data_IF_212126587815
#
_entry.id   IF_212126587815
#
_cell.length_a   1.000
_cell.length_b   1.000
_cell.length_c   1.000
_cell.angle_alpha   90.00
_cell.angle_beta   90.00
_cell.angle_gamma   90.00
#
_symmetry.space_group_name_H-M   'P 1'
#
loop_
_entity.id
_entity.type
_entity.pdbx_description
1 polymer ?
#
# COMPACT_ATOMS: atom_id res chain seq x y z
N UNK A 1 -17.85 65.58 30.75
CA UNK A 1 -19.56 64.91 30.61
C UNK A 1 -20.76 66.50 31.56
N UNK A 2 -21.19 66.90 30.75
CA UNK A 2 -21.98 68.37 31.47
C UNK A 2 -22.95 68.42 31.57
N UNK A 3 -23.69 67.89 32.39
CA UNK A 3 -25.36 67.59 33.00
C UNK A 3 -25.71 69.07 33.08
N UNK A 4 -26.77 69.36 32.53
CA UNK A 4 -27.69 70.57 32.61
C UNK A 4 -28.97 70.53 33.33
N UNK A 5 -29.14 71.08 34.35
CA UNK A 5 -30.68 71.08 35.02
C UNK A 5 -31.48 72.38 34.52
N UNK A 6 -32.50 72.33 33.55
CA UNK A 6 -32.70 73.34 33.48
C UNK A 6 -34.59 73.19 34.50
N UNK A 7 -34.54 74.52 35.20
CA UNK A 7 -35.67 74.48 36.01
C UNK A 7 -36.97 75.24 35.51
N UNK A 8 -37.83 74.62 34.82
CA UNK A 8 -38.99 75.40 34.44
C UNK A 8 -39.66 76.22 35.35
N UNK A 9 -39.80 77.51 35.80
CA UNK A 9 -41.19 77.97 36.32
C UNK A 9 -41.06 79.43 35.79
N UNK A 10 -42.24 80.29 34.95
CA UNK A 10 -42.52 81.58 35.17
C UNK A 10 -42.39 82.24 33.93
N UNK A 11 -42.86 82.46 33.04
CA UNK A 11 -43.56 83.75 32.58
C UNK A 11 -42.93 84.14 31.30
N UNK A 12 -43.50 85.54 30.58
CA UNK A 12 -44.75 85.69 30.44
C UNK A 12 -44.97 86.30 29.20
N UNK A 13 -45.88 86.13 28.40
CA UNK A 13 -46.35 87.27 27.06
C UNK A 13 -46.47 88.46 27.22
N UNK A 14 -45.87 89.10 26.06
CA UNK A 14 -46.27 90.65 26.11
C UNK A 14 -46.67 90.91 24.94
N UNK A 15 -47.98 91.36 23.91
CA UNK A 15 -47.85 92.05 23.00
C UNK A 15 -47.76 93.38 22.78
N UNK A 16 -47.10 93.98 21.47
CA UNK A 16 -47.29 95.65 21.90
C UNK A 16 -47.75 95.73 19.92
N UNK A 17 -49.07 96.65 20.58
CA UNK A 17 -49.25 97.55 18.81
C UNK A 17 -47.98 98.60 18.87
N UNK A 18 -47.91 99.09 17.49
CA UNK A 18 -47.15 100.32 16.85
C UNK A 18 -45.81 100.20 16.64
N UNK A 19 -45.18 100.30 15.55
CA UNK A 19 -44.27 100.36 14.66
C UNK A 19 -43.05 101.22 15.74
N UNK A 20 -42.58 100.74 17.09
CA UNK A 20 -41.17 101.38 17.54
C UNK A 20 -40.94 99.86 18.32
N UNK A 21 -39.43 100.24 18.10
CA UNK A 21 -39.00 99.00 18.89
C UNK A 21 -38.96 98.62 20.40
N UNK A 22 -39.43 97.55 20.92
CA UNK A 22 -39.50 97.72 22.79
C UNK A 22 -38.27 96.66 22.63
N UNK A 23 -37.24 96.83 23.35
CA UNK A 23 -35.95 96.48 23.84
C UNK A 23 -36.44 95.35 25.33
N UNK A 24 -36.83 94.32 25.05
CA UNK A 24 -36.72 93.57 26.01
C UNK A 24 -35.40 92.89 25.99
N UNK A 25 -34.23 93.11 27.31
CA UNK A 25 -33.46 92.57 27.31
C UNK A 25 -33.75 91.72 28.10
N UNK A 26 -33.18 90.72 27.63
CA UNK A 26 -32.85 88.74 28.20
C UNK A 26 -31.95 88.96 28.38
N UNK A 27 -31.06 88.96 29.85
CA UNK A 27 -30.07 88.62 30.09
C UNK A 27 -29.44 87.32 30.60
N UNK A 28 -28.70 86.72 29.52
CA UNK A 28 -28.42 85.24 30.00
C UNK A 28 -27.03 85.52 30.86
N UNK A 29 -27.28 85.41 32.16
CA UNK A 29 -26.37 85.30 33.12
C UNK A 29 -25.67 83.80 33.30
N UNK A 30 -24.41 83.82 32.62
CA UNK A 30 -23.49 82.74 32.84
C UNK A 30 -23.29 81.96 34.31
N UNK A 31 -24.42 81.67 34.94
CA UNK A 31 -24.36 80.78 36.47
C UNK A 31 -23.23 79.53 36.26
N UNK A 32 -21.76 80.01 36.76
CA UNK A 32 -21.25 78.77 36.48
C UNK A 32 -21.27 78.93 38.49
N UNK A 33 -22.62 78.19 38.72
CA UNK A 33 -23.33 77.35 40.35
C UNK A 33 -21.86 76.79 40.54
N UNK A 34 -21.21 77.70 41.70
CA UNK A 34 -20.08 77.55 42.68
C UNK A 34 -20.76 76.43 43.53
N UNK A 35 -20.61 75.01 43.30
CA UNK A 35 -21.03 73.91 44.38
C UNK A 35 -20.51 74.45 45.63
N UNK A 36 -21.91 74.48 46.37
CA UNK A 36 -21.74 74.51 48.01
C UNK A 36 -20.85 74.22 48.93
N UNK A 37 -20.59 75.11 49.58
CA UNK A 37 -19.04 74.19 50.72
C UNK A 37 -20.08 72.84 51.22
N UNK A 38 -20.98 72.39 51.56
CA UNK A 38 -21.85 71.01 51.90
C UNK A 38 -21.47 69.93 50.64
N UNK A 39 -21.96 70.66 49.49
CA UNK A 39 -22.09 69.81 48.25
C UNK A 39 -20.60 69.40 48.29
N UNK A 40 -19.30 69.83 48.47
CA UNK A 40 -17.85 69.46 48.47
C UNK A 40 -17.85 68.36 50.26
N UNK A 41 -18.25 68.75 50.96
CA UNK A 41 -18.37 68.35 52.06
C UNK A 41 -18.51 66.70 52.21
N UNK A 42 -19.42 66.52 51.08
CA UNK A 42 -20.57 65.05 51.30
C UNK A 42 -19.46 64.36 49.91
N UNK A 43 -19.00 64.80 48.70
CA UNK A 43 -18.90 64.49 47.19
C UNK A 43 -17.58 64.37 47.39
N UNK A 44 -16.54 64.93 47.97
CA UNK A 44 -15.27 64.38 48.26
C UNK A 44 -14.85 63.54 48.88
N UNK A 45 -15.56 63.12 49.89
CA UNK A 45 -15.17 61.72 50.93
C UNK A 45 -15.84 60.53 50.17
N UNK A 46 -16.97 60.88 49.28
CA UNK A 46 -17.74 59.61 48.82
C UNK A 46 -16.63 59.38 47.54
N UNK A 47 -16.28 60.69 46.75
CA UNK A 47 -15.21 60.45 45.77
C UNK A 47 -13.86 59.54 45.90
N UNK A 48 -13.35 60.13 46.73
CA UNK A 48 -12.03 58.87 47.55
C UNK A 48 -12.61 57.86 48.34
N UNK A 49 -13.93 57.77 48.76
CA UNK A 49 -14.10 56.19 49.22
C UNK A 49 -14.35 55.49 47.63
N UNK A 50 -15.28 56.09 46.80
CA UNK A 50 -15.25 55.19 45.28
C UNK A 50 -14.16 54.78 44.99
N UNK A 51 -12.65 56.06 44.53
CA UNK A 51 -11.41 55.97 44.43
C UNK A 51 -10.56 54.95 45.61
N UNK A 52 -10.90 55.24 46.06
CA UNK A 52 -10.28 53.96 47.58
C UNK A 52 -10.86 52.52 47.11
N UNK A 53 -12.35 52.37 46.81
CA UNK A 53 -12.89 51.20 46.13
C UNK A 53 -12.21 50.72 44.81
N UNK A 54 -11.84 52.02 44.04
CA UNK A 54 -11.15 51.05 43.04
C UNK A 54 -9.72 50.69 43.21
N UNK A 55 -9.13 51.85 44.09
CA UNK A 55 -7.35 51.20 44.54
C UNK A 55 -7.56 50.30 45.53
N UNK A 56 -8.78 50.00 46.57
CA UNK A 56 -8.54 48.54 47.36
C UNK A 56 -9.34 47.63 46.40
N UNK A 57 -9.34 47.83 45.28
CA UNK A 57 -9.61 46.60 44.08
C UNK A 57 -8.26 46.14 43.86
N UNK A 58 -8.00 45.82 44.79
CA UNK A 58 -6.41 44.80 44.52
C UNK A 58 -7.45 43.87 43.27
N UNK A 59 -6.65 43.47 42.63
CA UNK A 59 -4.92 42.42 43.08
C UNK A 59 -6.07 40.96 43.02
N UNK A 60 -7.64 40.95 42.73
CA UNK A 60 -8.16 39.30 42.85
C UNK A 60 -8.19 39.07 40.99
N UNK A 61 -7.46 39.11 40.57
CA UNK A 61 -7.53 38.53 39.41
C UNK A 61 -6.57 38.46 37.91
N UNK A 62 -6.24 40.07 38.13
CA UNK A 62 -4.52 40.04 37.05
C UNK A 62 -3.21 39.55 37.43
N UNK A 63 -3.37 38.18 38.59
CA UNK A 63 -2.27 37.86 38.23
C UNK A 63 -1.96 37.46 36.76
N UNK A 64 -0.71 38.42 36.35
CA UNK A 64 -0.30 37.70 34.85
C UNK A 64 0.13 36.18 35.51
N UNK A 65 -0.42 35.09 35.47
CA UNK A 65 0.00 33.83 36.14
C UNK A 65 1.33 33.35 35.32
N UNK A 66 2.54 33.73 35.60
CA UNK A 66 3.58 33.16 35.72
C UNK A 66 2.99 31.77 35.56
N UNK A 67 3.00 31.72 33.93
CA UNK A 67 2.51 30.19 33.43
C UNK A 67 3.16 29.35 34.27
N UNK A 68 2.59 28.66 35.06
CA UNK A 68 3.16 28.00 36.11
C UNK A 68 3.28 26.50 35.27
N UNK A 69 4.41 26.34 34.99
CA UNK A 69 4.97 25.50 34.19
C UNK A 69 4.76 24.25 35.47
N UNK A 70 3.82 23.01 35.25
CA UNK A 70 4.32 21.99 36.46
C UNK A 70 5.09 21.87 35.24
N UNK A 71 6.58 21.36 36.42
CA UNK A 71 7.92 20.27 35.99
C UNK A 71 7.45 18.83 35.72
N UNK A 72 6.49 18.51 36.49
CA UNK A 72 6.05 17.35 36.45
C UNK A 72 4.48 16.97 37.19
N UNK A 73 4.10 16.40 36.75
CA UNK A 73 2.57 15.66 37.02
C UNK A 73 2.90 14.55 37.45
N UNK A 74 2.62 14.15 39.17
CA UNK A 74 2.17 12.51 39.07
C UNK A 74 0.74 12.41 39.54
N UNK A 75 0.77 11.46 38.91
CA UNK A 75 -0.97 11.14 39.11
C UNK A 75 -0.88 9.62 39.00
N UNK A 76 -2.05 8.99 38.99
CA UNK A 76 -2.52 7.56 39.14
C UNK A 76 -3.47 7.63 37.43
N UNK A 77 -4.04 8.60 37.26
CA UNK A 77 -4.57 8.60 35.73
C UNK A 77 -4.50 9.98 35.61
N UNK A 78 -4.45 10.39 34.51
CA UNK A 78 -4.67 12.08 33.98
C UNK A 78 -6.02 12.22 33.16
N UNK A 79 -6.88 12.60 33.11
CA UNK A 79 -8.41 12.61 32.20
C UNK A 79 -8.39 13.70 31.70
N UNK A 80 -8.41 13.71 30.32
CA UNK A 80 -9.02 14.83 29.55
C UNK A 80 -10.48 14.88 29.13
N UNK A 81 -11.81 15.44 29.71
CA UNK A 81 -13.24 15.75 28.84
C UNK A 81 -13.33 16.57 27.95
N UNK A 82 -14.35 16.53 27.28
CA UNK A 82 -14.87 17.59 26.56
C UNK A 82 -15.48 18.26 27.55
N UNK A 83 -16.13 19.34 26.70
CA UNK A 83 -17.88 20.63 27.08
C UNK A 83 -18.61 19.66 27.62
N UNK A 84 -19.23 18.52 27.78
CA UNK A 84 -19.99 17.83 28.20
C UNK A 84 -19.76 16.98 28.96
N UNK A 85 -18.53 16.91 29.31
CA UNK A 85 -17.78 15.76 30.48
C UNK A 85 -17.32 14.31 29.96
N UNK A 86 -17.72 14.51 28.85
CA UNK A 86 -17.15 12.33 28.15
C UNK A 86 -15.78 12.73 27.72
N UNK A 87 -15.00 11.35 28.25
CA UNK A 87 -13.80 11.44 28.50
C UNK A 87 -12.98 11.48 27.10
N UNK A 88 -12.69 12.05 26.45
CA UNK A 88 -11.45 12.18 25.17
C UNK A 88 -9.84 11.73 25.19
N UNK A 89 -9.46 11.76 26.12
CA UNK A 89 -8.15 11.28 26.28
C UNK A 89 -8.22 11.04 27.36
N UNK A 90 -6.95 10.07 27.51
CA UNK A 90 -6.51 9.60 29.15
C UNK A 90 -5.16 8.77 29.11
N UNK A 91 -4.06 9.26 30.18
CA UNK A 91 -3.22 8.83 30.52
C UNK A 91 -2.97 7.78 31.90
N UNK A 92 -3.22 6.69 31.55
CA UNK A 92 -3.53 5.84 32.56
C UNK A 92 -2.49 4.10 32.10
N UNK A 93 -1.86 3.79 33.51
CA UNK A 93 -1.45 2.61 32.94
C UNK A 93 -0.36 2.11 31.98
N UNK A 94 0.38 3.17 31.65
CA UNK A 94 1.42 3.33 30.45
C UNK A 94 1.28 3.31 29.12
N UNK A 95 -0.02 3.28 29.42
CA UNK A 95 -0.53 4.24 27.90
C UNK A 95 -1.21 5.50 27.72
N UNK A 96 -1.36 6.26 26.41
CA UNK A 96 -2.13 7.40 26.25
C UNK A 96 -3.76 7.00 25.47
N UNK A 97 -4.34 6.83 25.81
CA UNK A 97 -5.33 6.49 24.98
C UNK A 97 -6.62 7.67 24.47
N UNK A 98 -7.37 7.58 23.53
CA UNK A 98 -8.05 8.65 23.17
C UNK A 98 -9.35 7.85 22.79
N UNK A 99 -10.44 8.57 22.98
CA UNK A 99 -11.78 7.72 23.09
C UNK A 99 -12.20 8.84 21.66
N UNK A 100 -13.52 7.57 21.11
CA UNK A 100 -14.39 8.44 20.17
C UNK A 100 -15.51 9.00 20.98
N UNK A 101 -16.68 9.20 19.70
CA UNK A 101 -17.80 9.97 20.46
C UNK A 101 -19.03 9.05 21.05
N UNK A 102 -18.32 7.48 20.89
CA UNK A 102 -19.17 6.50 21.85
C UNK A 102 -18.50 6.03 22.93
N UNK A 103 -17.59 6.88 23.45
CA UNK A 103 -17.05 6.50 24.33
C UNK A 103 -15.91 5.10 24.20
N UNK A 104 -15.93 4.97 23.30
CA UNK A 104 -14.98 3.50 23.07
C UNK A 104 -13.64 3.81 22.59
N UNK A 105 -12.33 3.19 22.85
CA UNK A 105 -11.25 3.39 22.39
C UNK A 105 -11.02 3.69 21.30
N UNK A 106 -10.40 4.67 20.42
CA UNK A 106 -9.81 5.18 19.56
C UNK A 106 -8.67 4.36 19.34
N UNK A 107 -7.83 5.39 19.71
CA UNK A 107 -5.97 4.92 19.37
C UNK A 107 -5.72 4.64 21.34
N UNK A 108 -4.83 3.65 21.18
CA UNK A 108 -4.08 3.09 22.46
C UNK A 108 -2.22 3.59 21.82
N UNK A 109 -1.40 4.03 22.71
CA UNK A 109 -0.25 4.33 22.15
C UNK A 109 0.49 4.25 23.74
N UNK A 110 1.46 3.31 23.67
CA UNK A 110 1.95 2.93 25.29
C UNK A 110 3.50 1.51 25.02
N UNK A 111 3.31 1.19 26.21
CA UNK A 111 3.96 -0.19 26.44
C UNK A 111 3.38 -1.51 27.01
N UNK A 112 3.52 -2.70 26.02
CA UNK A 112 3.19 -3.81 26.28
C UNK A 112 4.10 -4.77 26.64
N UNK A 113 4.03 -5.50 27.93
CA UNK A 113 5.54 -6.30 28.40
C UNK A 113 6.37 -5.43 27.85
N UNK A 114 7.56 -5.96 26.94
CA UNK A 114 8.82 -5.16 26.44
C UNK A 114 9.25 -4.58 25.56
N UNK A 115 7.71 -4.39 24.69
CA UNK A 115 7.19 -3.95 23.50
C UNK A 115 6.96 -2.66 23.70
N UNK A 116 7.06 -1.78 22.87
CA UNK A 116 6.27 -0.53 22.30
C UNK A 116 4.89 -0.95 21.45
N UNK A 117 3.75 -0.33 21.90
CA UNK A 117 2.31 -0.61 20.80
C UNK A 117 1.73 0.82 20.62
N UNK A 118 1.23 0.87 19.79
CA UNK A 118 0.62 1.59 19.09
C UNK A 118 -1.38 0.79 18.19
N UNK A 119 -2.15 1.12 18.56
CA UNK A 119 -3.43 0.47 18.17
C UNK A 119 -4.35 1.35 17.56
N UNK A 120 -5.19 1.45 16.75
CA UNK A 120 -6.17 1.69 16.60
C UNK A 120 -7.34 0.81 16.56
N UNK A 121 -8.89 1.66 17.01
CA UNK A 121 -9.49 0.39 16.93
C UNK A 121 -10.87 1.12 16.43
N UNK A 122 -11.77 0.38 15.79
CA UNK A 122 -12.87 1.05 15.34
C UNK A 122 -13.77 1.24 15.85
N UNK A 123 -15.32 1.97 15.19
CA UNK A 123 -15.44 2.38 16.43
C UNK A 123 -17.17 0.95 17.54
N UNK A 124 -16.57 -0.29 17.21
CA UNK A 124 -16.96 -1.29 18.10
C UNK A 124 -15.93 -1.41 19.16
N UNK A 125 -14.49 -0.73 19.29
CA UNK A 125 -13.48 -1.09 20.02
C UNK A 125 -13.06 -2.79 20.01
N UNK A 126 -13.30 -2.79 18.50
CA UNK A 126 -12.47 -3.75 17.89
C UNK A 126 -11.13 -3.19 17.69
N UNK A 127 -10.01 -3.70 17.63
CA UNK A 127 -8.30 -3.39 16.59
C UNK A 127 -8.49 -3.16 15.55
N UNK A 128 -8.19 -2.23 14.79
CA UNK A 128 -8.56 -2.16 13.37
C UNK A 128 -6.75 -2.07 12.77
N UNK A 129 -5.92 -1.85 13.29
CA UNK A 129 -4.61 -2.10 13.19
C UNK A 129 -3.62 -1.16 14.24
N UNK A 130 -2.31 -2.13 13.86
CA UNK A 130 -1.29 -2.13 14.96
C UNK A 130 0.09 -1.78 14.34
N UNK A 131 0.91 -1.45 15.03
CA UNK A 131 2.33 -1.06 15.31
C UNK A 131 2.94 -1.48 15.97
N UNK A 132 3.92 -2.68 16.44
CA UNK A 132 4.38 -2.96 17.77
C UNK A 132 5.84 -3.79 17.72
N UNK A 133 6.51 -3.47 18.72
CA UNK A 133 7.82 -3.79 18.49
C UNK A 133 8.12 -5.04 19.51
N UNK A 134 7.48 -6.10 19.42
CA UNK A 134 8.01 -7.22 20.61
C UNK A 134 9.48 -7.35 20.50
N UNK A 135 10.00 -8.21 21.58
CA UNK A 135 11.48 -8.65 21.67
C UNK A 135 12.09 -9.55 20.25
N UNK A 136 11.47 -10.21 19.35
CA UNK A 136 11.74 -10.74 18.21
C UNK A 136 11.61 -10.12 16.92
N UNK A 137 11.43 -8.76 17.03
CA UNK A 137 11.34 -8.13 15.61
C UNK A 137 10.52 -6.85 16.18
N UNK A 138 10.02 -6.06 15.03
CA UNK A 138 8.59 -5.22 14.49
C UNK A 138 7.85 -5.77 13.36
N UNK A 139 6.53 -5.47 14.36
CA UNK A 139 5.52 -5.90 13.29
C UNK A 139 4.35 -4.54 13.20
N UNK A 140 4.04 -4.69 11.65
CA UNK A 140 2.47 -4.16 11.57
C UNK A 140 1.56 -5.27 11.04
N UNK A 141 0.13 -4.33 11.83
CA UNK A 141 -0.82 -5.46 10.81
C UNK A 141 -2.29 -4.54 10.90
N UNK A 142 -3.10 -5.16 10.09
CA UNK A 142 -4.30 -4.78 10.10
C UNK A 142 -5.32 -5.75 10.92
N UNK A 143 -6.79 -5.46 11.10
CA UNK A 143 -7.73 -6.70 10.82
C UNK A 143 -8.81 -5.97 10.36
N UNK A 144 -10.03 -6.90 10.12
CA UNK A 144 -11.15 -6.35 9.56
C UNK A 144 -12.00 -6.10 10.69
N UNK A 145 -13.18 -5.69 10.62
CA UNK A 145 -14.41 -5.31 11.53
C UNK A 145 -14.67 -6.37 12.40
N UNK A 146 -14.08 -7.40 12.86
CA UNK A 146 -14.81 -8.51 13.29
C UNK A 146 -13.36 -8.94 14.12
N UNK A 147 -12.45 -8.23 13.66
CA UNK A 147 -10.78 -8.68 14.64
C UNK A 147 -10.03 -9.60 13.99
N UNK A 148 -10.37 -10.06 13.12
CA UNK A 148 -9.94 -11.35 11.99
C UNK A 148 -8.45 -10.58 11.43
N UNK A 149 -7.16 -11.29 11.54
CA UNK A 149 -6.12 -10.74 10.51
C UNK A 149 -6.08 -10.27 8.85
N UNK A 150 -6.11 -9.23 8.54
CA UNK A 150 -5.96 -9.23 6.83
C UNK A 150 -4.89 -8.89 6.56
N UNK A 151 -3.68 -8.71 7.08
CA UNK A 151 -2.24 -8.10 6.76
C UNK A 151 -1.53 -8.33 7.71
N UNK A 152 -0.60 -8.81 7.81
CA UNK A 152 0.71 -8.06 8.40
C UNK A 152 1.97 -8.55 7.48
N UNK A 153 3.26 -7.39 8.29
CA UNK A 153 3.93 -7.42 7.88
C UNK A 153 5.11 -7.00 8.96
N UNK A 154 6.29 -7.69 8.78
CA UNK A 154 7.10 -8.35 9.91
C UNK A 154 8.45 -8.31 10.03
N UNK A 155 9.21 -8.50 10.76
CA UNK A 155 10.39 -8.93 10.96
C UNK A 155 10.69 -9.64 11.84
N UNK A 156 11.80 -11.04 11.78
CA UNK A 156 11.96 -11.86 12.62
C UNK A 156 13.50 -11.95 12.87
N UNK A 157 14.17 -12.44 13.31
CA UNK A 157 16.04 -12.69 13.45
C UNK A 157 15.83 -13.74 12.13
N UNK A 158 15.05 -14.29 11.09
CA UNK A 158 15.93 -14.99 10.22
C UNK A 158 14.67 -14.17 8.99
N UNK A 159 14.76 -13.06 9.21
CA UNK A 159 14.00 -12.04 7.69
C UNK A 159 13.04 -11.38 7.83
N UNK A 160 12.17 -10.72 6.83
CA UNK A 160 11.29 -10.28 6.65
C UNK A 160 9.80 -10.99 5.67
N UNK A 161 8.73 -10.47 6.17
CA UNK A 161 7.64 -11.15 5.69
C UNK A 161 6.66 -10.41 5.91
N UNK A 162 5.94 -10.38 5.08
CA UNK A 162 4.33 -9.70 4.54
C UNK A 162 3.32 -10.68 4.37
N UNK A 163 2.46 -11.04 4.60
CA UNK A 163 1.16 -12.13 4.95
C UNK A 163 0.04 -11.36 4.43
N UNK A 164 -0.60 -11.60 3.43
CA UNK A 164 -2.34 -11.32 3.60
C UNK A 164 -3.18 -12.41 3.61
N UNK A 165 -4.41 -12.08 4.09
CA UNK A 165 -5.18 -13.18 4.76
C UNK A 165 -6.89 -12.77 4.53
N UNK A 166 -7.37 -13.93 4.13
CA UNK A 166 -8.93 -13.98 4.03
C UNK A 166 -9.43 -14.03 5.30
N UNK A 167 -10.81 -13.12 5.09
CA UNK A 167 -11.52 -14.18 6.30
C UNK A 167 -11.52 -14.96 6.79
N UNK A 168 -11.83 -15.45 8.02
CA UNK A 168 -11.43 -16.43 9.33
C UNK A 168 -9.59 -16.93 8.95
N UNK A 169 -8.79 -15.55 8.74
CA UNK A 169 -7.28 -15.73 8.62
C UNK A 169 -6.84 -17.19 7.93
N UNK A 170 -7.41 -17.44 6.85
CA UNK A 170 -6.50 -18.22 5.77
C UNK A 170 -5.94 -17.02 4.72
N UNK A 171 -4.44 -17.83 4.83
CA UNK A 171 -3.62 -17.27 4.45
C UNK A 171 -3.50 -16.93 2.60
N UNK A 172 -3.64 -16.00 1.53
CA UNK A 172 -3.81 -15.46 0.55
C UNK A 172 -2.72 -15.41 -0.10
N UNK A 173 -1.72 -14.50 0.34
CA UNK A 173 -0.18 -14.30 -0.57
C UNK A 173 0.94 -13.83 0.86
N UNK A 174 2.29 -14.65 0.48
CA UNK A 174 2.99 -14.67 1.72
C UNK A 174 4.35 -13.89 0.64
N UNK A 175 5.26 -13.19 0.85
CA UNK A 175 6.03 -12.25 0.51
C UNK A 175 7.24 -12.86 1.67
N UNK A 176 8.32 -13.43 1.76
CA UNK A 176 9.17 -13.50 2.78
C UNK A 176 10.44 -13.75 1.95
N UNK A 177 11.63 -12.85 2.67
CA UNK A 177 12.86 -13.24 2.86
C UNK A 177 13.29 -13.76 4.17
N UNK A 178 14.52 -14.67 3.35
CA UNK A 178 15.22 -15.73 4.71
C UNK A 178 16.37 -16.10 3.89
N UNK A 179 17.17 -16.23 4.84
CA UNK A 179 18.96 -15.81 4.46
C UNK A 179 19.42 -15.57 2.93
N UNK A 180 19.43 -16.50 1.75
CA UNK A 180 19.71 -16.20 0.86
C UNK A 180 18.92 -16.24 -0.66
N UNK A 181 17.56 -16.69 -0.14
CA UNK A 181 16.49 -16.81 -0.56
C UNK A 181 15.55 -16.10 -0.49
N UNK A 182 14.62 -15.54 -1.28
CA UNK A 182 13.33 -14.83 -1.50
C UNK A 182 12.29 -15.64 -2.37
N UNK A 183 11.21 -14.68 -1.67
CA UNK A 183 9.85 -16.09 -2.24
C UNK A 183 8.77 -15.17 -2.08
N UNK A 184 7.33 -15.30 -3.34
CA UNK A 184 6.23 -14.46 -3.31
C UNK A 184 5.29 -15.82 -3.35
N UNK A 185 4.71 -16.46 -2.88
CA UNK A 185 3.38 -17.32 -2.75
C UNK A 185 2.10 -16.76 -2.26
N UNK A 186 1.66 -17.37 -3.47
CA UNK A 186 -0.63 -17.27 -3.51
C UNK A 186 -0.93 -18.98 -2.96
N UNK A 187 -1.94 -18.53 -2.31
CA UNK A 187 -2.86 -19.46 -1.55
C UNK A 187 -4.11 -19.92 -2.74
N UNK A 188 -4.22 -20.80 -2.89
CA UNK A 188 -6.09 -21.28 -3.41
C UNK A 188 -6.75 -20.06 -1.79
N UNK A 189 -8.17 -20.29 -2.15
CA UNK A 189 -9.04 -20.02 -1.21
C UNK A 189 -9.58 -20.76 -0.07
N UNK A 190 -9.07 -22.08 0.14
CA UNK A 190 -9.40 -22.66 1.30
C UNK A 190 -7.36 -22.83 2.08
N UNK A 191 -6.70 -22.08 1.00
CA UNK A 191 -5.33 -21.81 2.44
C UNK A 191 -4.58 -23.08 1.89
N UNK A 192 -5.16 -24.28 1.13
CA UNK A 192 -4.17 -25.37 1.51
C UNK A 192 -3.62 -25.71 0.13
N UNK A 193 -3.45 -24.85 -0.68
CA UNK A 193 -2.95 -25.12 -1.80
C UNK A 193 -2.16 -23.96 -2.56
N UNK A 194 -0.77 -24.18 -3.12
CA UNK A 194 -0.04 -23.03 -3.25
C UNK A 194 -0.73 -23.12 -5.29
N UNK A 195 -1.38 -21.83 -5.44
CA UNK A 195 -1.84 -21.25 -6.74
C UNK A 195 -0.42 -20.75 -7.60
N UNK A 196 0.61 -19.72 -7.41
CA UNK A 196 1.24 -19.39 -7.96
C UNK A 196 2.53 -19.16 -6.40
N UNK A 197 3.70 -19.55 -6.76
CA UNK A 197 5.35 -19.53 -6.60
C UNK A 197 5.71 -18.94 -6.89
N UNK A 198 6.57 -18.01 -6.55
CA UNK A 198 7.51 -16.87 -7.12
C UNK A 198 8.83 -17.37 -6.43
N UNK A 199 9.94 -18.07 -6.71
CA UNK A 199 11.40 -17.65 -5.89
C UNK A 199 12.74 -17.40 -6.54
N UNK A 200 13.67 -17.30 -5.99
CA UNK A 200 14.91 -16.67 -6.13
C UNK A 200 15.70 -16.88 -5.08
N UNK A 201 17.12 -17.30 -5.31
CA UNK A 201 18.08 -17.62 -4.61
C UNK A 201 19.62 -17.66 -5.37
N UNK A 202 20.74 -17.72 -4.71
CA UNK A 202 22.25 -17.93 -4.91
C UNK A 202 21.83 -18.43 -6.63
N UNK A 203 21.41 -19.78 -6.56
CA UNK A 203 21.82 -20.44 -7.61
C UNK A 203 20.46 -19.92 -9.19
N UNK A 204 19.77 -18.98 -8.94
CA UNK A 204 18.63 -18.94 -9.95
C UNK A 204 17.45 -18.56 -9.45
N UNK A 205 16.47 -18.44 -10.03
CA UNK A 205 15.02 -18.36 -9.78
C UNK A 205 14.15 -18.96 -10.83
N UNK A 206 12.93 -19.13 -10.20
CA UNK A 206 11.39 -19.73 -10.86
C UNK A 206 10.64 -19.25 -10.41
N UNK A 207 8.97 -19.31 -11.22
CA UNK A 207 8.17 -19.28 -10.90
C UNK A 207 7.25 -20.70 -11.87
N UNK A 208 6.46 -20.67 -10.84
CA UNK A 208 5.56 -22.13 -10.99
C UNK A 208 4.20 -21.56 -10.62
N UNK A 209 3.16 -22.08 -11.80
CA UNK A 209 1.68 -21.63 -11.28
C UNK A 209 1.32 -23.69 -11.37
N UNK A 210 0.37 -23.67 -10.54
CA UNK A 210 -0.26 -24.95 -10.15
C UNK A 210 -1.46 -24.85 -10.65
N UNK A 211 -2.02 -26.36 -11.34
CA UNK A 211 -3.54 -26.22 -11.64
C UNK A 211 -3.95 -26.59 -10.51
N UNK A 212 -5.32 -26.45 -10.51
CA UNK A 212 -6.35 -26.90 -8.78
C UNK A 212 -5.64 -28.25 -7.99
N UNK A 213 -5.34 -29.38 -8.60
CA UNK A 213 -5.03 -30.49 -8.43
C UNK A 213 -3.49 -30.91 -7.47
N UNK A 214 -2.52 -29.58 -7.59
CA UNK A 214 -1.39 -29.12 -6.74
C UNK A 214 -0.02 -29.80 -8.03
N UNK A 215 -0.85 -30.82 -9.29
CA UNK A 215 0.26 -30.40 -10.29
C UNK A 215 0.49 -28.97 -11.02
N UNK A 216 2.17 -28.70 -10.94
CA UNK A 216 2.85 -27.76 -11.47
C UNK A 216 2.08 -27.74 -13.44
N UNK A 217 1.42 -26.70 -13.57
CA UNK A 217 0.98 -26.70 -14.92
C UNK A 217 1.29 -25.73 -15.88
N UNK A 218 2.60 -24.85 -15.29
CA UNK A 218 3.66 -24.25 -15.97
C UNK A 218 4.74 -23.72 -14.88
N UNK A 219 6.15 -23.90 -15.46
CA UNK A 219 7.27 -23.52 -14.89
C UNK A 219 8.10 -22.44 -15.76
N UNK A 220 8.42 -21.34 -14.95
CA UNK A 220 9.68 -20.35 -15.83
C UNK A 220 10.66 -20.41 -14.87
N UNK A 221 12.01 -21.31 -15.41
CA UNK A 221 12.96 -21.40 -14.18
C UNK A 221 14.00 -20.64 -15.41
N UNK A 222 15.02 -20.18 -14.51
CA UNK A 222 16.21 -19.17 -14.69
C UNK A 222 17.07 -19.93 -13.81
N UNK A 223 18.16 -20.67 -14.11
CA UNK A 223 19.45 -21.00 -13.77
C UNK A 223 20.82 -20.64 -14.10
N UNK A 224 21.87 -20.55 -13.39
CA UNK A 224 23.37 -20.33 -13.58
C UNK A 224 23.69 -21.12 -15.67
N UNK A 225 22.99 -22.07 -15.81
CA UNK A 225 23.13 -22.89 -16.66
C UNK A 225 22.18 -22.76 -18.21
N UNK A 226 20.76 -23.15 -17.66
CA UNK A 226 19.78 -23.16 -18.15
C UNK A 226 18.39 -22.05 -17.85
N UNK A 227 17.91 -21.43 -18.76
CA UNK A 227 16.55 -20.95 -18.49
C UNK A 227 15.63 -21.83 -19.86
N UNK A 228 14.51 -21.61 -19.22
CA UNK A 228 13.43 -22.72 -19.56
C UNK A 228 12.18 -22.09 -19.15
N UNK A 229 10.99 -22.50 -20.07
CA UNK A 229 9.43 -22.06 -20.20
C UNK A 229 9.00 -23.76 -20.51
N UNK A 230 8.13 -24.39 -19.45
CA UNK A 230 7.49 -25.42 -19.33
C UNK A 230 6.53 -25.55 -18.83
N UNK A 231 5.79 -26.01 -20.15
CA UNK A 231 3.73 -26.64 -19.57
C UNK A 231 4.01 -27.69 -19.53
N UNK A 232 2.93 -28.30 -18.40
CA UNK A 232 2.73 -29.43 -17.95
C UNK A 232 1.25 -29.76 -18.36
N UNK A 233 0.38 -30.80 -18.72
CA UNK A 233 -0.99 -31.62 -18.58
C UNK A 233 -0.92 -32.46 -17.49
N UNK A 234 -2.15 -33.26 -17.33
CA UNK A 234 -2.26 -34.11 -15.98
C UNK A 234 -1.08 -35.10 -16.04
N UNK A 235 -0.31 -35.88 -17.29
CA UNK A 235 0.20 -36.82 -17.50
C UNK A 235 1.49 -36.91 -17.69
N UNK A 236 2.25 -35.23 -17.53
CA UNK A 236 3.54 -35.17 -18.14
C UNK A 236 3.71 -33.70 -18.35
N UNK A 237 5.20 -33.32 -19.18
CA UNK A 237 5.19 -32.12 -19.82
C UNK A 237 4.79 -32.12 -21.48
N UNK A 238 4.07 -30.92 -21.56
CA UNK A 238 3.50 -31.12 -23.38
C UNK A 238 4.18 -30.65 -23.99
N UNK A 239 5.42 -29.48 -23.60
CA UNK A 239 6.03 -28.41 -24.47
C UNK A 239 7.11 -27.84 -23.26
N UNK A 240 8.28 -27.35 -24.17
CA UNK A 240 9.73 -26.93 -23.01
C UNK A 240 10.15 -25.96 -24.35
N UNK A 241 10.53 -24.59 -23.83
CA UNK A 241 11.56 -24.26 -24.65
C UNK A 241 12.97 -23.70 -23.45
N UNK A 242 13.86 -24.17 -24.19
CA UNK A 242 15.35 -23.84 -23.05
C UNK A 242 16.34 -23.45 -24.33
N UNK A 243 17.37 -23.14 -22.90
CA UNK A 243 18.33 -22.10 -24.03
C UNK A 243 19.85 -22.79 -23.72
N UNK A 244 20.16 -24.17 -23.19
CA UNK A 244 21.08 -24.19 -22.93
C UNK A 244 22.16 -24.57 -23.97
N UNK A 245 23.41 -24.33 -24.21
CA UNK A 245 23.77 -24.87 -25.35
C UNK A 245 23.87 -24.02 -26.41
N UNK A 246 22.47 -23.46 -27.01
CA UNK A 246 21.78 -23.56 -28.15
C UNK A 246 20.00 -23.32 -27.66
N UNK A 247 19.46 -22.52 -28.62
CA UNK A 247 17.94 -22.41 -27.85
C UNK A 247 17.24 -24.06 -28.57
N UNK A 248 16.17 -24.30 -27.75
CA UNK A 248 15.58 -25.24 -28.11
C UNK A 248 13.66 -25.40 -27.56
N UNK A 249 13.02 -25.62 -28.61
CA UNK A 249 11.53 -25.45 -28.54
C UNK A 249 11.08 -27.21 -28.69
N UNK A 250 10.47 -27.68 -28.05
CA UNK A 250 10.10 -29.16 -28.08
C UNK A 250 8.62 -29.43 -27.59
N UNK A 251 7.86 -29.94 -28.46
CA UNK A 251 6.31 -30.19 -28.09
C UNK A 251 6.63 -31.72 -27.80
N UNK A 252 5.06 -31.90 -26.74
CA UNK A 252 4.96 -33.60 -26.54
C UNK A 252 3.45 -33.68 -26.50
N UNK A 253 2.92 -34.73 -27.38
CA UNK A 253 1.40 -35.45 -27.37
C UNK A 253 0.99 -35.92 -25.70
N UNK A 254 -0.01 -35.63 -25.07
CA UNK A 254 -0.57 -36.32 -24.04
C UNK A 254 -0.16 -37.62 -23.44
N UNK A 255 0.35 -38.57 -24.35
CA UNK A 255 1.40 -39.45 -24.12
C UNK A 255 2.86 -39.18 -24.02
N UNK A 256 3.58 -38.65 -23.74
CA UNK A 256 4.45 -38.19 -23.35
C UNK A 256 5.17 -38.38 -25.11
N UNK A 257 4.59 -38.76 -26.20
CA UNK A 257 5.07 -38.76 -27.61
C UNK A 257 5.78 -37.42 -27.94
N UNK A 258 7.18 -37.26 -28.26
CA UNK A 258 7.46 -36.15 -29.07
C UNK A 258 7.02 -35.68 -30.84
N UNK A 259 6.72 -34.31 -30.02
CA UNK A 259 5.70 -33.88 -31.46
C UNK A 259 6.27 -33.08 -32.88
N UNK A 260 7.09 -32.38 -31.98
CA UNK A 260 7.75 -31.22 -32.94
C UNK A 260 9.09 -31.07 -32.12
N UNK A 261 10.28 -30.42 -32.29
CA UNK A 261 10.88 -30.00 -31.55
C UNK A 261 12.36 -28.79 -32.76
N UNK A 262 12.67 -27.66 -32.79
CA UNK A 262 12.74 -26.78 -33.08
C UNK A 262 14.51 -26.96 -32.61
N UNK A 263 16.02 -27.07 -32.89
CA UNK A 263 16.56 -26.96 -31.94
C UNK A 263 17.94 -26.58 -32.30
N UNK A 264 18.71 -25.24 -31.73
CA UNK A 264 19.86 -24.67 -32.53
C UNK A 264 21.07 -25.20 -32.02
N UNK A 265 22.30 -25.77 -32.50
CA UNK A 265 23.24 -26.00 -32.22
C UNK A 265 24.69 -25.83 -32.79
N UNK A 266 25.72 -25.06 -31.85
CA UNK A 266 26.97 -24.54 -32.68
C UNK A 266 27.19 -25.31 -34.22
N UNK A 267 26.95 -26.76 -34.51
CA UNK A 267 27.05 -27.92 -35.61
C UNK A 267 26.06 -27.44 -36.52
N UNK A 268 25.03 -26.81 -35.85
CA UNK A 268 23.63 -26.35 -37.29
C UNK A 268 22.39 -26.12 -36.36
N UNK A 269 21.00 -26.47 -37.20
CA UNK A 269 20.16 -26.11 -36.77
C UNK A 269 19.37 -27.12 -37.45
N UNK A 270 18.36 -27.91 -36.38
CA UNK A 270 16.75 -28.54 -36.79
C UNK A 270 16.03 -28.20 -36.84
N UNK A 271 14.95 -28.36 -37.77
CA UNK A 271 13.41 -28.83 -37.41
C UNK A 271 12.70 -29.54 -37.77
N UNK A 272 11.73 -30.69 -36.74
CA UNK A 272 11.74 -31.94 -36.94
C UNK A 272 10.72 -32.36 -36.28
N UNK A 273 9.46 -32.82 -37.16
CA UNK A 273 8.07 -33.35 -36.44
C UNK A 273 7.95 -34.85 -37.00
N UNK A 274 7.32 -35.41 -36.16
CA UNK A 274 7.29 -36.85 -35.45
C UNK A 274 5.66 -37.25 -35.27
N UNK A 275 5.53 -38.74 -35.88
CA UNK A 275 4.40 -38.72 -35.87
C UNK A 275 3.89 -39.74 -34.52
N UNK A 276 2.47 -39.89 -34.64
CA UNK A 276 2.08 -40.56 -33.06
C UNK A 276 2.68 -41.36 -32.38
N UNK A 277 3.80 -42.34 -33.10
CA UNK A 277 4.50 -43.34 -32.47
C UNK A 277 5.74 -43.06 -32.13
N UNK A 278 6.24 -41.81 -32.38
CA UNK A 278 7.72 -41.01 -32.32
C UNK A 278 8.55 -41.29 -33.39
N UNK A 279 7.96 -41.67 -34.65
CA UNK A 279 9.19 -42.21 -35.67
C UNK A 279 9.06 -41.01 -36.49
N UNK A 280 9.85 -40.07 -36.68
CA UNK A 280 9.93 -39.05 -37.68
C UNK A 280 9.15 -39.20 -38.40
N UNK A 281 8.42 -37.74 -39.08
CA UNK A 281 8.08 -37.56 -40.34
C UNK A 281 8.69 -36.74 -41.27
N UNK A 282 8.90 -35.49 -40.66
CA UNK A 282 9.72 -34.46 -41.57
C UNK A 282 10.82 -33.62 -40.84
N UNK A 283 11.99 -33.88 -41.38
CA UNK A 283 13.21 -33.00 -40.99
C UNK A 283 13.76 -31.74 -41.65
N UNK A 284 14.04 -30.50 -41.54
CA UNK A 284 14.63 -29.29 -42.04
C UNK A 284 15.70 -29.01 -40.96
N UNK A 285 17.27 -29.14 -41.88
CA UNK A 285 18.27 -29.26 -40.85
C UNK A 285 19.31 -28.19 -41.94
N UNK A 286 20.23 -27.69 -41.13
CA UNK A 286 21.27 -27.35 -41.38
C UNK A 286 22.35 -27.96 -40.51
N UNK A 287 23.62 -28.35 -41.78
CA UNK A 287 24.90 -28.82 -41.02
C UNK A 287 26.07 -28.26 -41.37
N UNK A 288 27.54 -28.98 -40.86
CA UNK A 288 28.75 -28.53 -41.48
C UNK A 288 28.86 -29.04 -43.10
N UNK A 289 27.61 -29.89 -43.43
CA UNK A 289 27.83 -30.38 -45.02
C UNK A 289 26.40 -29.75 -45.69
N UNK A 290 25.87 -28.57 -45.08
CA UNK A 290 24.68 -27.95 -45.92
C UNK A 290 23.66 -27.88 -45.61
N UNK A 291 22.73 -27.58 -45.95
CA UNK A 291 20.87 -27.88 -45.45
C UNK A 291 20.24 -29.04 -46.09
N UNK A 292 19.41 -29.50 -45.54
CA UNK A 292 18.40 -30.85 -46.05
C UNK A 292 16.95 -30.48 -45.26
N UNK A 293 16.19 -31.35 -46.24
CA UNK A 293 14.82 -30.77 -46.28
C UNK A 293 14.33 -32.71 -46.46
N UNK A 294 14.17 -33.67 -45.61
CA UNK A 294 14.00 -34.82 -45.91
C UNK A 294 12.63 -35.01 -45.30
N UNK A 295 11.71 -36.22 -45.53
CA UNK A 295 10.68 -36.87 -45.33
C UNK A 295 10.80 -38.21 -44.78
N UNK A 296 9.82 -39.31 -44.24
CA UNK A 296 10.51 -40.53 -43.46
C UNK A 296 9.03 -40.88 -43.86
N UNK A 297 8.87 -41.85 -44.04
CA UNK A 297 7.70 -43.11 -43.54
C UNK A 297 7.49 -43.44 -42.28
N UNK A 298 6.34 -44.29 -41.67
CA UNK A 298 5.95 -44.65 -40.85
C UNK A 298 6.98 -45.81 -40.12
N UNK A 299 7.81 -46.18 -40.88
CA UNK A 299 9.29 -46.75 -40.44
C UNK A 299 9.76 -46.69 -40.08
N UNK A 300 9.85 -45.22 -40.21
CA UNK A 300 11.43 -44.11 -40.29
C UNK A 300 12.59 -44.14 -41.41
N UNK A 301 12.11 -44.62 -42.24
CA UNK A 301 12.75 -45.04 -43.63
C UNK A 301 12.38 -43.38 -44.37
N UNK A 302 13.57 -43.04 -45.03
CA UNK A 302 13.66 -42.03 -45.58
C UNK A 302 13.07 -42.19 -47.08
N UNK A 303 12.26 -40.82 -47.78
CA UNK A 303 11.27 -41.00 -48.57
C UNK A 303 11.63 -39.88 -49.62
N UNK A 304 11.82 -39.31 -49.18
CA UNK A 304 12.27 -37.74 -50.47
C UNK A 304 12.88 -37.34 -49.58
N UNK A 305 14.58 -37.14 -50.07
CA UNK A 305 15.44 -36.05 -49.55
C UNK A 305 16.23 -35.22 -50.88
N UNK A 306 15.96 -33.29 -50.33
CA UNK A 306 16.32 -32.53 -50.69
C UNK A 306 17.40 -32.03 -50.21
N UNK A 307 18.35 -31.91 -50.57
CA UNK A 307 19.93 -31.85 -49.98
C UNK A 307 21.12 -30.89 -50.54
N UNK A 308 22.05 -30.66 -50.28
CA UNK A 308 23.32 -30.21 -50.88
C UNK A 308 23.86 -31.25 -51.10
N UNK A 309 25.07 -31.48 -52.34
CA UNK A 309 25.69 -33.21 -52.53
C UNK A 309 26.99 -32.22 -51.84
N UNK A 310 27.76 -33.47 -52.05
CA UNK A 310 29.58 -32.49 -50.88
C UNK A 310 30.22 -32.14 -52.07
N UNK A 311 29.81 -31.74 -53.22
CA UNK A 311 30.72 -30.63 -54.20
C UNK A 311 29.68 -29.24 -53.98
N UNK A 312 28.62 -29.05 -52.80
CA UNK A 312 27.68 -27.69 -52.46
C UNK A 312 26.48 -27.89 -53.57
N UNK A 313 26.22 -28.50 -54.63
CA UNK A 313 25.32 -29.05 -55.41
C UNK A 313 23.93 -28.60 -54.96
N UNK A 314 23.13 -28.60 -55.45
CA UNK A 314 21.77 -29.14 -54.88
C UNK A 314 20.96 -30.38 -55.59
N UNK A 315 20.82 -31.46 -54.57
CA UNK A 315 20.09 -32.85 -55.51
C UNK A 315 18.56 -33.11 -54.30
N UNK A 316 17.91 -33.83 -55.05
CA UNK A 316 16.87 -34.49 -54.94
C UNK A 316 16.74 -35.74 -54.86
N UNK A 317 17.14 -36.79 -54.21
CA UNK A 317 16.61 -38.15 -53.81
C UNK A 317 15.08 -38.78 -53.50
N UNK A 318 14.92 -39.51 -54.12
CA UNK A 318 13.55 -40.25 -53.83
C UNK A 318 13.68 -41.86 -53.71
N UNK A 319 13.29 -42.69 -52.65
CA UNK A 319 13.67 -43.49 -51.77
C UNK A 319 12.73 -44.85 -51.91
N UNK A 320 12.95 -45.66 -52.17
CA UNK A 320 12.09 -46.92 -52.26
C UNK A 320 11.04 -47.23 -50.55
N UNK A 321 10.56 -47.98 -50.22
CA UNK A 321 9.28 -48.28 -49.16
C UNK A 321 10.83 -48.68 -47.86
N UNK A 322 11.85 -49.08 -48.55
CA UNK A 322 12.80 -49.39 -47.08
C UNK A 322 14.12 -48.20 -47.31
N UNK A 323 13.82 -47.25 -47.90
CA UNK A 323 15.07 -46.21 -48.12
C UNK A 323 15.87 -46.47 -48.57
N UNK A 324 15.92 -47.45 -49.74
CA UNK A 324 17.31 -47.72 -50.41
C UNK A 324 16.98 -47.35 -51.72
N UNK A 325 17.74 -47.35 -52.65
CA UNK A 325 18.09 -47.55 -54.11
C UNK A 325 16.84 -45.92 -54.78
N UNK A 326 18.13 -45.15 -53.94
CA UNK A 326 17.47 -43.67 -54.42
C UNK A 326 16.97 -43.32 -56.26
N UNK A 327 16.03 -42.58 -56.67
CA UNK A 327 16.20 -42.57 -57.71
C UNK A 327 16.81 -40.42 -57.68
N UNK A 328 17.74 -40.28 -58.01
CA UNK A 328 19.12 -39.24 -57.95
C UNK A 328 19.01 -37.87 -59.14
N UNK A 329 18.33 -36.79 -58.82
CA UNK A 329 18.57 -35.49 -59.62
C UNK A 329 19.33 -34.93 -59.08
N UNK A 330 20.66 -34.04 -59.52
CA UNK A 330 21.18 -32.95 -59.17
C UNK A 330 21.79 -32.23 -60.38
N UNK A 331 22.44 -30.86 -60.07
CA UNK A 331 23.31 -30.11 -60.82
C UNK A 331 24.22 -30.77 -61.25
N UNK A 332 24.52 -31.25 -62.59
CA UNK A 332 25.79 -32.14 -63.60
C UNK A 332 26.34 -30.62 -64.06
N UNK A 333 27.94 -30.27 -63.45
CA UNK A 333 28.95 -29.40 -64.36
C UNK A 333 28.75 -30.06 -65.50
N UNK A 334 28.56 -29.31 -66.41
CA UNK A 334 29.22 -29.53 -67.80
C UNK A 334 30.81 -29.17 -67.73
#
# INVERSE_FOLDING_TARGET
MTIYCVNLKKMVAVRARNNTPVFVRIRLKKEAKKMSRFERLIIYPLLVLCLGYLLRGEIAGINAQKRQVSEKIVAREIVIVDEKGERTVALKAGFVVTYNSNGTIATSIGSAGDGGVVVAFNNAGTPGSALAAPSKGGMIYTCNSKGEQGTLMGTTQEGGEIVTYRPGEIPATTIKSIDDSNMVVTFSPNGTTVGTSMSTNSKGGEILAYTPKEVVGIALVSTNDVSSITTHGPTGVLGTITSSGGGEVSTYSPTLVMGTTMKSTPSGNIVATYGPTGVMGTLIGTGGNGGEISTYNKNGHSSVAISTTTDGHGGLWIYNKNGEHPGFYSHSNE
#
